data_IF_572078017524
#
_entry.id   IF_572078017524
#
_cell.length_a   1.000
_cell.length_b   1.000
_cell.length_c   1.000
_cell.angle_alpha   90.00
_cell.angle_beta   90.00
_cell.angle_gamma   90.00
#
_symmetry.space_group_name_H-M   'P 1'
#
loop_
_entity.id
_entity.type
_entity.pdbx_description
1 polymer ?
#
# COMPACT_ATOMS: atom_id res chain seq x y z
N UNK A 1 19.14 3.39 9.98
CA UNK A 1 17.99 3.74 9.46
C UNK A 1 17.62 2.64 8.80
N UNK A 2 18.32 2.04 7.76
CA UNK A 2 17.72 0.74 7.24
C UNK A 2 17.14 -0.47 7.82
N UNK A 3 17.25 -0.56 8.86
CA UNK A 3 16.75 -2.10 9.70
C UNK A 3 15.06 -1.66 10.17
N UNK A 4 15.13 -0.21 10.45
CA UNK A 4 13.53 -0.05 10.70
C UNK A 4 12.31 0.23 9.65
N UNK A 5 13.11 0.89 8.69
CA UNK A 5 12.57 0.60 6.77
C UNK A 5 12.29 -0.89 6.79
N UNK A 6 12.90 -1.81 7.12
CA UNK A 6 12.89 -2.89 5.93
C UNK A 6 11.65 -3.47 7.27
N UNK A 7 11.37 -3.23 8.33
CA UNK A 7 10.52 -3.60 9.42
C UNK A 7 9.28 -2.97 9.00
N UNK A 8 9.16 -2.02 8.58
CA UNK A 8 7.80 -0.98 8.05
C UNK A 8 7.45 -1.81 6.83
N UNK A 9 8.26 -1.82 5.98
CA UNK A 9 8.12 -2.53 4.68
C UNK A 9 7.57 -4.25 4.76
N UNK A 10 8.16 -4.89 6.14
CA UNK A 10 7.71 -6.34 5.95
C UNK A 10 6.48 -6.35 6.92
N UNK A 11 6.56 -5.05 7.63
CA UNK A 11 4.64 -5.06 8.43
C UNK A 11 3.84 -4.86 6.99
N UNK A 12 3.69 -3.78 5.91
CA UNK A 12 2.96 -3.78 5.55
C UNK A 12 2.82 -4.73 4.40
N UNK A 13 3.54 -5.76 4.00
CA UNK A 13 3.72 -6.24 3.42
C UNK A 13 2.32 -7.82 3.73
N UNK A 14 3.08 -8.06 5.36
CA UNK A 14 2.89 -9.36 6.23
C UNK A 14 0.62 -8.58 6.05
N UNK A 15 0.28 -7.48 5.62
CA UNK A 15 -1.15 -6.90 5.95
C UNK A 15 -1.50 -6.94 4.48
N UNK A 16 -0.93 -6.18 3.37
CA UNK A 16 -1.39 -5.98 2.28
C UNK A 16 -1.52 -7.90 1.46
N UNK A 17 -0.97 -8.25 1.50
CA UNK A 17 -0.51 -9.43 0.76
C UNK A 17 -2.03 -10.37 1.23
N UNK A 18 -1.94 -10.46 2.50
CA UNK A 18 -3.35 -11.32 2.71
C UNK A 18 -4.39 -10.63 2.20
N UNK A 19 -4.67 -9.43 2.28
CA UNK A 19 -5.84 -8.86 2.05
C UNK A 19 -6.55 -9.03 0.22
N UNK A 20 -5.08 -8.82 -0.42
CA UNK A 20 -5.34 -8.87 -1.65
C UNK A 20 -5.46 -10.30 -2.22
N UNK A 21 -5.10 -11.42 -1.62
CA UNK A 21 -5.07 -12.92 -1.91
C UNK A 21 -6.74 -13.06 -1.91
N UNK A 22 -7.63 -12.55 -0.43
CA UNK A 22 -8.68 -12.61 -0.26
C UNK A 22 -9.68 -11.99 -0.89
N UNK A 23 -9.32 -11.15 -1.33
CA UNK A 23 -10.45 -10.22 -2.29
C UNK A 23 -10.46 -10.54 -3.59
N UNK A 24 -9.32 -10.90 -3.87
CA UNK A 24 -9.04 -11.02 -5.39
C UNK A 24 -9.83 -12.69 -5.80
N UNK A 25 -10.56 -12.80 -7.07
CA UNK A 25 -10.85 -14.10 -7.61
C UNK A 25 -9.76 -15.34 -7.36
N UNK A 26 -10.28 -16.63 -6.97
CA UNK A 26 -9.40 -17.75 -6.72
C UNK A 26 -8.30 -18.11 -7.36
N UNK A 27 -9.06 -18.04 -8.88
CA UNK A 27 -7.57 -18.36 -9.98
C UNK A 27 -6.92 -17.18 -10.21
N UNK A 28 -6.71 -16.07 -9.58
CA UNK A 28 -5.83 -14.88 -9.55
C UNK A 28 -5.09 -14.52 -8.37
N UNK A 29 -5.44 -15.40 -7.11
CA UNK A 29 -4.85 -15.05 -6.09
C UNK A 29 -3.46 -14.89 -6.21
N UNK A 30 -2.62 -15.19 -6.67
CA UNK A 30 -1.08 -15.15 -6.66
C UNK A 30 -0.38 -14.28 -7.14
N UNK A 31 -1.32 -13.90 -8.68
CA UNK A 31 -1.33 -12.82 -9.48
C UNK A 31 -1.45 -11.64 -8.79
N UNK A 32 -2.47 -11.26 -7.54
CA UNK A 32 -2.91 -10.53 -7.18
C UNK A 32 -1.77 -10.02 -6.13
N UNK A 33 -1.47 -11.09 -5.46
CA UNK A 33 -0.46 -10.97 -4.27
C UNK A 33 1.08 -10.44 -4.90
N UNK A 34 1.58 -11.23 -6.00
CA UNK A 34 3.03 -10.59 -7.04
C UNK A 34 2.48 -8.97 -7.27
N UNK A 35 1.44 -8.61 -7.74
CA UNK A 35 0.87 -7.11 -8.06
C UNK A 35 0.97 -6.61 -6.81
N UNK A 36 0.14 -6.83 -6.22
CA UNK A 36 0.27 -5.94 -5.00
C UNK A 36 1.63 -5.95 -4.04
N UNK A 37 2.71 -7.22 -4.01
CA UNK A 37 4.02 -6.89 -3.65
C UNK A 37 4.64 -5.96 -4.14
N UNK A 38 4.65 -5.76 -5.77
CA UNK A 38 5.34 -5.31 -6.41
C UNK A 38 5.34 -4.05 -6.64
N UNK A 39 3.71 -3.71 -6.65
CA UNK A 39 3.76 -2.02 -6.19
C UNK A 39 3.94 -1.39 -4.56
N UNK A 40 3.45 -2.17 -3.92
CA UNK A 40 3.76 -1.74 -2.37
C UNK A 40 5.63 -1.37 -2.53
N UNK A 41 6.48 -2.53 -2.78
CA UNK A 41 7.79 -2.63 -3.26
C UNK A 41 8.44 -0.90 -3.81
N UNK A 42 7.71 -0.23 -4.47
CA UNK A 42 7.66 0.49 -5.47
C UNK A 42 7.43 1.96 -5.17
N UNK A 43 5.95 1.65 -4.17
CA UNK A 43 4.85 3.19 -3.74
C UNK A 43 5.69 3.46 -2.33
N UNK A 44 6.23 2.40 -1.25
CA UNK A 44 5.93 2.47 0.24
C UNK A 44 7.43 3.18 0.13
N UNK A 45 8.66 3.05 -0.43
CA UNK A 45 9.94 3.21 -0.32
C UNK A 45 10.09 4.77 -0.40
N UNK A 46 9.22 5.34 -1.77
CA UNK A 46 9.20 6.71 -2.65
C UNK A 46 8.11 7.36 -1.28
N UNK A 47 7.26 6.79 -0.61
CA UNK A 47 6.44 7.15 0.74
C UNK A 47 7.32 7.85 2.06
N UNK A 48 7.72 6.50 2.13
CA UNK A 48 8.38 6.49 3.32
C UNK A 48 9.73 7.93 3.44
N UNK A 49 10.44 7.55 2.33
CA UNK A 49 11.64 8.47 2.16
C UNK A 49 11.08 10.24 1.64
N UNK A 50 9.81 10.32 1.26
CA UNK A 50 9.06 11.80 1.23
C UNK A 50 8.74 12.08 2.54
N UNK A 51 8.47 11.22 3.59
CA UNK A 51 7.83 11.18 4.84
C UNK A 51 9.37 11.69 5.85
N UNK A 52 10.07 10.80 5.94
CA UNK A 52 11.24 11.51 6.83
C UNK A 52 12.09 12.37 6.04
N UNK A 53 12.22 12.98 4.87
CA UNK A 53 13.43 13.78 4.02
C UNK A 53 12.75 15.61 4.23
N UNK A 54 11.00 15.49 4.18
CA UNK A 54 10.54 16.57 4.48
C UNK A 54 9.32 16.98 5.27
N UNK A 55 9.23 15.77 6.27
CA UNK A 55 8.12 16.07 7.00
C UNK A 55 6.86 16.15 6.78
N UNK A 56 5.99 16.53 5.70
CA UNK A 56 5.01 17.05 4.72
C UNK A 56 4.14 17.04 6.08
N UNK A 57 3.40 18.64 5.46
CA UNK A 57 2.27 18.79 6.52
C UNK A 57 0.74 17.52 6.17
N UNK A 58 0.36 17.35 6.93
CA UNK A 58 -0.84 15.96 7.10
C UNK A 58 -1.43 16.13 5.85
N UNK A 59 -2.20 17.35 5.18
CA UNK A 59 -2.66 17.03 3.91
C UNK A 59 -2.03 16.72 2.89
N UNK A 60 -0.92 16.81 2.80
CA UNK A 60 -0.19 16.47 1.76
C UNK A 60 -0.22 14.74 2.01
N UNK A 61 0.47 14.21 3.35
CA UNK A 61 0.40 12.60 3.58
C UNK A 61 -1.04 12.42 3.09
N UNK A 62 -2.08 12.85 3.06
CA UNK A 62 -3.40 12.45 2.61
C UNK A 62 -3.12 12.42 1.33
N UNK A 63 -3.04 13.39 0.44
CA UNK A 63 -2.93 13.21 -0.90
C UNK A 63 -1.69 12.01 -1.56
N UNK A 64 -0.76 12.01 -0.91
CA UNK A 64 0.43 11.04 -1.15
C UNK A 64 -0.01 9.73 -1.04
N UNK A 65 -0.96 9.55 0.32
CA UNK A 65 -1.42 8.40 0.37
C UNK A 65 -2.62 7.31 -0.73
N UNK A 66 -3.46 8.86 -0.92
CA UNK A 66 -4.30 8.69 -2.07
C UNK A 66 -3.54 8.24 -3.32
N UNK A 67 -2.68 8.98 -3.48
CA UNK A 67 -2.05 8.36 -5.09
C UNK A 67 -1.60 7.18 -5.00
N UNK A 68 -0.97 6.65 -3.98
CA UNK A 68 -0.35 5.64 -3.77
C UNK A 68 -1.74 4.70 -4.11
N UNK A 69 -2.81 4.10 -3.28
CA UNK A 69 -3.95 3.83 -3.35
C UNK A 69 -4.60 3.78 -5.17
N UNK A 70 -4.16 4.84 -5.36
CA UNK A 70 -4.67 4.71 -7.04
C UNK A 70 -3.59 4.05 -8.35
N UNK A 71 -2.73 4.14 -7.85
CA UNK A 71 -1.22 3.61 -8.49
C UNK A 71 -1.40 2.23 -8.63
N UNK A 72 -1.34 1.39 -6.86
CA UNK A 72 -1.58 0.08 -6.59
C UNK A 72 -3.19 -0.40 -7.09
N UNK A 73 -4.07 0.21 -7.25
CA UNK A 73 -5.65 0.10 -7.78
C UNK A 73 -4.61 -0.11 -9.33
N UNK A 74 -4.25 0.46 -10.00
CA UNK A 74 -3.81 0.51 -11.48
C UNK A 74 -3.09 -0.89 -11.42
N UNK A 75 -2.41 -1.24 -10.46
CA UNK A 75 -1.62 -2.40 -11.01
C UNK A 75 -1.77 -3.25 -10.83
N UNK A 76 -3.09 -3.68 -9.87
CA UNK A 76 -3.88 -4.48 -9.58
C UNK A 76 -5.05 -4.54 -10.76
N UNK A 77 -5.39 -3.97 -11.29
CA UNK A 77 -6.12 -4.08 -12.59
C UNK A 77 -5.50 -4.17 -13.71
N UNK A 78 -4.49 -4.16 -14.28
CA UNK A 78 -3.40 -4.47 -14.88
C UNK A 78 -2.95 -5.82 -14.97
N UNK A 79 -2.71 -6.20 -13.33
CA UNK A 79 -2.11 -7.98 -13.58
C UNK A 79 -3.29 -9.29 -13.50
N UNK A 80 -4.60 -8.08 -12.72
CA UNK A 80 -5.48 -9.32 -12.74
C UNK A 80 -7.12 -8.62 -13.17
N UNK A 81 -7.55 -9.57 -13.94
CA UNK A 81 -8.78 -8.85 -14.79
C UNK A 81 -9.60 -8.37 -13.73
N UNK A 82 -9.47 -7.56 -12.89
CA UNK A 82 -10.63 -6.87 -12.21
C UNK A 82 -11.38 -5.70 -12.65
N UNK A 83 -12.43 -5.27 -12.54
CA UNK A 83 -12.97 -4.13 -12.75
C UNK A 83 -12.49 -2.73 -11.88
N UNK A 84 -12.27 -1.94 -12.94
CA UNK A 84 -11.33 -0.38 -11.65
C UNK A 84 -11.90 -0.85 -10.21
N UNK A 85 -13.69 -0.40 -10.30
CA UNK A 85 -13.97 -0.45 -8.90
C UNK A 85 -13.48 -1.47 -7.99
N UNK A 86 -13.18 -2.33 -8.47
CA UNK A 86 -12.66 -3.56 -7.79
C UNK A 86 -11.57 -3.52 -7.12
N UNK A 87 -10.73 -3.25 -8.47
CA UNK A 87 -9.21 -3.14 -8.24
C UNK A 87 -8.48 -1.79 -7.01
N UNK A 88 -9.80 -0.64 -6.93
CA UNK A 88 -9.51 0.34 -6.33
C UNK A 88 -10.12 0.15 -4.99
N UNK A 89 -11.25 -0.68 -4.53
CA UNK A 89 -11.32 -1.04 -3.67
C UNK A 89 -10.51 -2.17 -2.67
N UNK A 90 -10.01 -3.14 -3.09
CA UNK A 90 -8.88 -3.90 -3.07
C UNK A 90 -7.85 -3.22 -2.45
N UNK A 91 -7.55 -1.90 -3.37
CA UNK A 91 -6.20 -1.17 -3.21
C UNK A 91 -6.43 -0.70 -2.04
N UNK A 92 -7.53 0.24 -1.58
CA UNK A 92 -8.02 1.17 -0.68
C UNK A 92 -7.99 0.38 0.80
N UNK A 93 -8.44 -0.97 0.21
CA UNK A 93 -8.70 -1.65 2.39
C UNK A 93 -7.16 -2.13 2.66
N UNK A 94 -6.48 -2.28 1.85
CA UNK A 94 -5.00 -2.69 2.01
C UNK A 94 -4.02 -1.27 2.43
N UNK A 95 -3.94 -0.23 1.79
CA UNK A 95 -3.49 0.90 2.33
C UNK A 95 -4.14 1.79 3.19
N UNK A 96 -5.60 1.33 3.46
CA UNK A 96 -6.08 1.74 4.87
C UNK A 96 -5.88 0.75 6.34
N UNK A 97 -5.56 -0.41 5.68
CA UNK A 97 -5.12 -1.16 6.88
C UNK A 97 -3.63 -0.90 7.18
N UNK A 98 -3.19 -0.96 6.23
CA UNK A 98 -1.12 -0.91 6.43
C UNK A 98 -1.45 0.49 7.28
N UNK A 99 -2.27 1.55 6.93
CA UNK A 99 -1.55 3.24 7.37
C UNK A 99 -1.89 3.06 9.09
N UNK A 100 -3.52 2.61 9.19
CA UNK A 100 -3.83 2.21 10.65
C UNK A 100 -3.17 1.23 10.95
N UNK A 101 -1.71 0.36 11.21
CA UNK A 101 -1.39 -0.55 11.93
C UNK A 101 0.35 0.25 11.78
N UNK A 102 0.78 1.44 10.96
CA UNK A 102 1.83 1.65 11.22
C UNK A 102 2.11 2.94 12.27
N UNK A 103 3.06 2.65 13.11
CA UNK A 103 4.05 3.72 14.00
C UNK A 103 4.12 5.06 13.36
N UNK A 104 4.41 5.47 12.27
CA UNK A 104 4.53 7.14 11.07
C UNK A 104 2.73 7.06 11.37
N UNK A 105 2.01 6.59 11.51
CA UNK A 105 0.02 7.21 11.76
C UNK A 105 0.55 7.52 12.97
N UNK A 106 1.00 7.26 14.10
CA UNK A 106 0.70 7.87 15.30
C UNK A 106 1.67 8.66 15.55
N UNK A 107 3.05 8.62 14.63
CA UNK A 107 3.97 9.64 15.11
C UNK A 107 3.07 10.93 14.22
N UNK A 108 2.68 11.34 13.24
CA UNK A 108 1.92 11.93 12.11
C UNK A 108 0.71 12.54 12.94
N UNK A 109 0.30 12.01 13.36
CA UNK A 109 -1.03 12.16 14.33
C UNK A 109 -1.86 12.65 15.75
N UNK A 110 -0.29 11.76 16.78
CA UNK A 110 0.09 12.01 17.77
C UNK A 110 0.98 13.21 18.54
#
# INVERSE_FOLDING_TARGET
MLGVWVKYFALTLAIELPIAAALAPASDRGRAVLAAALASLTTHPLLTAALFTYAPPLGVVVLLEVAIALLEGAALRFAVPLTWGRALTVSGVMNAASALSSPLWWWVFG
#
